data_IF_476981722737
#
_entry.id   IF_476981722737
#
_cell.length_a   1.000
_cell.length_b   1.000
_cell.length_c   1.000
_cell.angle_alpha   90.00
_cell.angle_beta   90.00
_cell.angle_gamma   90.00
#
_symmetry.space_group_name_H-M   'P 1'
#
loop_
_entity.id
_entity.type
_entity.pdbx_description
1 polymer ?
#
# COMPACT_ATOMS: atom_id res chain seq x y z
N UNK A 1 4.78 24.11 -5.43
CA UNK A 1 4.41 24.62 -4.30
C UNK A 1 3.14 24.56 -3.40
N UNK A 2 2.58 23.76 -2.32
CA UNK A 2 1.85 23.22 -1.30
C UNK A 2 0.93 24.61 -1.55
N UNK A 3 -0.45 23.95 -1.96
CA UNK A 3 -1.45 25.58 -2.11
C UNK A 3 -1.91 25.77 -0.57
N UNK A 4 -2.27 26.65 -0.07
CA UNK A 4 -3.11 27.16 1.07
C UNK A 4 -4.14 26.09 1.89
N UNK A 5 -5.07 25.13 0.78
CA UNK A 5 -5.75 24.03 1.49
C UNK A 5 -5.01 23.03 1.77
N UNK A 6 -3.37 22.58 1.23
CA UNK A 6 -2.35 21.46 1.64
C UNK A 6 -1.76 21.78 2.70
N UNK A 7 -1.47 23.03 2.95
CA UNK A 7 -1.30 23.35 4.42
C UNK A 7 -2.23 23.34 5.46
N UNK A 8 -3.32 23.77 5.66
CA UNK A 8 -4.71 23.81 6.24
C UNK A 8 -4.65 21.82 6.17
N UNK A 9 -4.60 21.63 5.32
CA UNK A 9 -5.34 19.99 5.70
C UNK A 9 -3.76 19.33 6.39
N UNK A 10 -2.51 19.62 6.01
CA UNK A 10 -1.29 19.07 6.91
C UNK A 10 -1.60 19.41 8.08
N UNK A 11 -1.70 20.49 8.62
CA UNK A 11 -1.83 21.01 10.26
C UNK A 11 -3.45 20.57 10.99
N UNK A 12 -4.19 20.01 9.98
CA UNK A 12 -5.54 19.38 10.74
C UNK A 12 -5.01 17.74 10.89
N UNK A 13 -4.48 17.10 10.13
CA UNK A 13 -3.66 15.60 9.76
C UNK A 13 -2.69 15.54 10.88
N UNK A 14 -1.86 16.54 11.29
CA UNK A 14 -0.60 16.21 12.54
C UNK A 14 -1.03 16.67 13.62
N UNK A 15 -2.18 17.46 13.49
CA UNK A 15 -3.21 17.60 15.14
C UNK A 15 -4.06 16.12 15.64
N UNK A 16 -4.66 15.60 14.36
CA UNK A 16 -5.51 14.43 14.95
C UNK A 16 -4.28 12.97 15.17
N UNK A 17 -3.16 13.24 14.24
CA UNK A 17 -2.25 11.98 14.49
C UNK A 17 -1.37 12.44 15.98
N UNK A 18 -1.54 13.63 16.35
CA UNK A 18 -0.81 14.26 17.71
C UNK A 18 -1.25 13.05 19.28
N UNK A 19 -3.04 13.13 18.39
CA UNK A 19 -3.77 12.55 20.00
C UNK A 19 -4.20 10.98 20.02
N UNK A 20 -3.06 10.63 18.34
CA UNK A 20 -3.45 8.95 18.14
C UNK A 20 -1.90 8.77 18.82
N UNK A 21 -1.85 7.39 19.28
CA UNK A 21 -0.97 6.58 19.64
C UNK A 21 -0.36 5.94 18.76
N UNK A 22 1.01 5.73 18.87
CA UNK A 22 1.81 5.13 18.18
C UNK A 22 1.56 3.34 17.73
N UNK A 23 1.59 2.18 16.57
CA UNK A 23 1.89 3.12 15.24
C UNK A 23 0.71 4.04 14.75
N UNK A 24 0.91 4.60 14.22
CA UNK A 24 0.07 5.80 13.56
C UNK A 24 -0.09 5.61 11.94
N UNK A 25 -1.36 4.81 11.49
CA UNK A 25 -1.39 4.22 9.91
C UNK A 25 -2.84 5.03 9.26
N UNK A 26 -2.62 4.80 8.38
CA UNK A 26 -3.68 5.38 7.51
C UNK A 26 -3.61 4.40 5.74
N UNK A 27 -4.78 4.07 5.94
CA UNK A 27 -5.85 3.42 4.61
C UNK A 27 -6.01 4.15 3.51
N UNK A 28 -5.78 4.28 2.27
CA UNK A 28 -6.77 5.38 0.89
C UNK A 28 -6.75 4.45 -0.01
N UNK A 29 -7.94 3.92 -0.59
CA UNK A 29 -8.62 3.62 -2.04
C UNK A 29 -7.85 4.42 -3.06
N UNK A 30 -8.23 5.41 -2.90
CA UNK A 30 -7.76 6.56 -4.28
C UNK A 30 -6.75 6.62 -4.61
N UNK A 31 -5.91 7.62 -5.38
CA UNK A 31 -4.81 8.41 -5.39
C UNK A 31 -4.81 9.83 -5.46
N UNK A 32 -4.53 10.23 -3.75
CA UNK A 32 -4.15 11.23 -3.56
C UNK A 32 -3.06 11.70 -3.98
N UNK A 33 -2.38 12.87 -3.46
CA UNK A 33 -0.92 13.34 -3.50
C UNK A 33 -0.33 12.39 -2.50
N UNK A 34 0.43 11.42 -2.65
CA UNK A 34 1.17 10.50 -1.64
C UNK A 34 2.67 11.69 -1.70
N UNK A 35 3.07 12.48 -2.21
CA UNK A 35 4.33 12.98 -1.69
C UNK A 35 3.84 13.91 -0.37
N UNK A 36 2.58 14.31 0.00
CA UNK A 36 2.11 14.96 1.08
C UNK A 36 1.97 14.27 1.88
N UNK A 37 1.19 12.68 1.42
CA UNK A 37 1.09 11.64 2.76
C UNK A 37 2.16 11.05 2.86
N UNK A 38 3.29 11.01 2.22
CA UNK A 38 4.69 9.99 2.82
C UNK A 38 5.43 10.77 3.76
N UNK A 39 5.30 12.53 3.59
CA UNK A 39 5.63 13.48 4.60
C UNK A 39 4.67 13.51 5.88
N UNK A 40 3.93 12.93 6.14
CA UNK A 40 3.04 12.87 7.66
C UNK A 40 4.17 12.54 8.67
N UNK A 41 3.66 12.68 9.63
CA UNK A 41 4.16 11.83 10.57
C UNK A 41 3.50 10.94 11.46
N UNK A 42 3.33 9.79 10.00
CA UNK A 42 3.24 8.07 10.00
C UNK A 42 3.85 7.00 10.32
N UNK A 43 3.68 5.72 10.86
CA UNK A 43 4.19 4.94 10.99
C UNK A 43 4.08 4.04 9.71
N UNK A 44 2.65 4.08 9.62
CA UNK A 44 1.99 3.31 8.21
C UNK A 44 1.65 3.61 7.15
N UNK A 45 1.42 3.15 5.82
CA UNK A 45 0.79 3.68 5.01
C UNK A 45 0.14 2.11 3.95
N UNK A 46 -1.05 2.42 4.56
CA UNK A 46 -1.45 1.27 3.29
C UNK A 46 -2.70 2.21 2.00
N UNK A 47 -2.30 1.14 1.17
CA UNK A 47 -2.69 1.85 0.13
C UNK A 47 -3.35 0.41 -0.60
N UNK A 48 -4.16 1.04 -2.17
CA UNK A 48 -4.59 -0.22 -3.31
C UNK A 48 -3.61 0.85 -4.07
N UNK A 49 -2.41 -0.56 -4.10
CA UNK A 49 -1.58 -0.76 -5.28
C UNK A 49 -2.03 -1.58 -6.35
N UNK A 50 -2.81 -2.10 -6.01
CA UNK A 50 -3.81 -3.16 -7.62
C UNK A 50 -3.77 -2.03 -8.67
N UNK A 51 -4.28 -0.96 -8.23
CA UNK A 51 -4.95 0.27 -9.49
C UNK A 51 -4.43 1.59 -9.40
N UNK A 52 -2.96 1.52 -8.35
CA UNK A 52 -2.59 3.24 -8.52
C UNK A 52 -1.44 2.22 -8.53
N UNK A 53 -0.85 1.44 -8.78
CA UNK A 53 1.34 1.06 -9.03
C UNK A 53 2.02 2.26 -9.73
N UNK A 54 1.29 2.47 -11.26
CA UNK A 54 2.29 3.41 -11.54
C UNK A 54 2.60 4.53 -11.25
N UNK A 55 1.39 5.11 -10.68
CA UNK A 55 0.84 6.49 -10.25
C UNK A 55 2.02 6.63 -8.53
N UNK A 56 1.80 5.70 -7.72
CA UNK A 56 2.60 5.42 -6.74
C UNK A 56 3.94 5.11 -6.80
N UNK A 57 4.54 4.04 -7.64
CA UNK A 57 5.86 4.19 -7.64
C UNK A 57 6.42 5.45 -8.76
N UNK A 58 5.74 6.46 -9.39
CA UNK A 58 6.48 7.60 -9.29
C UNK A 58 7.13 8.68 -8.63
N UNK A 59 6.75 8.32 -7.38
CA UNK A 59 6.88 8.98 -5.96
C UNK A 59 8.35 8.72 -5.48
N UNK A 60 8.97 7.59 -5.99
CA UNK A 60 10.17 6.71 -5.33
C UNK A 60 10.95 7.73 -4.01
N UNK A 61 11.24 8.96 -4.66
CA UNK A 61 11.46 9.59 -3.57
C UNK A 61 11.63 9.81 -2.25
N UNK A 62 9.72 9.90 -2.20
CA UNK A 62 9.25 10.09 -1.35
C UNK A 62 8.92 8.79 0.10
N UNK A 63 9.19 8.18 -1.23
CA UNK A 63 9.06 6.00 -0.87
C UNK A 63 10.01 6.03 -0.09
N UNK A 64 11.45 6.36 -0.51
CA UNK A 64 12.42 6.29 -0.08
C UNK A 64 12.33 6.79 1.38
N UNK A 65 12.38 8.40 1.75
CA UNK A 65 12.71 9.10 2.77
C UNK A 65 11.71 8.59 3.34
N UNK A 66 10.25 7.79 3.47
CA UNK A 66 9.30 7.38 4.52
C UNK A 66 9.58 6.07 4.89
N UNK A 67 10.56 5.10 4.05
CA UNK A 67 11.13 4.17 4.53
C UNK A 67 12.45 4.17 5.26
N UNK A 68 13.14 4.86 4.90
CA UNK A 68 14.29 5.47 5.75
C UNK A 68 14.07 5.85 7.26
N UNK A 69 12.85 6.46 7.55
CA UNK A 69 12.65 6.42 8.58
C UNK A 69 11.45 5.59 9.44
N UNK A 70 11.91 4.54 9.16
CA UNK A 70 11.53 3.19 9.46
C UNK A 70 9.66 3.25 9.83
N UNK A 71 9.13 3.94 8.22
CA UNK A 71 7.68 3.63 7.75
C UNK A 71 7.46 2.06 7.05
N UNK A 72 6.48 1.72 7.48
CA UNK A 72 5.47 0.77 6.37
C UNK A 72 4.70 0.79 5.40
N UNK A 73 4.81 0.16 4.61
CA UNK A 73 3.97 0.63 3.55
C UNK A 73 3.58 -1.36 3.35
N UNK A 74 2.26 -0.82 3.79
CA UNK A 74 0.88 -2.15 3.09
C UNK A 74 0.61 -2.25 1.56
N UNK A 75 0.69 -3.29 0.87
CA UNK A 75 0.64 -2.78 -0.61
C UNK A 75 -0.46 -3.78 -0.70
N UNK A 76 -1.77 -2.99 -0.64
CA UNK A 76 -2.96 -3.68 -1.44
C UNK A 76 -2.73 -3.80 -2.87
N UNK A 77 -2.69 -5.56 -3.02
CA UNK A 77 -2.46 -6.10 -4.30
C UNK A 77 -3.94 -7.21 -4.26
N UNK A 78 -4.32 -7.68 -3.58
CA UNK A 78 -5.40 -9.05 -3.52
C UNK A 78 -6.84 -7.77 -3.93
N UNK A 79 -7.16 -8.11 -5.28
CA UNK A 79 -8.79 -7.34 -5.27
C UNK A 79 -9.31 -7.83 -4.98
N UNK A 80 -10.98 -7.35 -4.08
CA UNK A 80 -11.88 -7.33 -3.61
C UNK A 80 -13.02 -7.62 -4.03
N UNK A 81 -13.24 -6.94 -5.42
CA UNK A 81 -14.24 -6.99 -6.19
C UNK A 81 -14.29 -8.35 -7.22
N UNK A 82 -15.63 -8.96 -7.12
CA UNK A 82 -15.78 -10.41 -7.70
C UNK A 82 -15.22 -10.22 -9.24
N UNK A 83 -15.82 -9.14 -10.40
CA UNK A 83 -14.91 -9.66 -11.28
C UNK A 83 -13.91 -9.29 -11.38
N UNK A 84 -13.18 -8.05 -10.69
CA UNK A 84 -11.82 -8.64 -11.14
C UNK A 84 -11.26 -9.47 -10.18
N UNK A 85 -11.50 -10.48 -9.16
CA UNK A 85 -10.94 -11.21 -8.56
C UNK A 85 -11.11 -12.44 -9.45
N UNK A 86 -11.68 -12.54 -10.45
CA UNK A 86 -11.98 -14.07 -10.74
C UNK A 86 -10.90 -14.29 -12.15
N UNK A 87 -10.11 -13.09 -12.65
CA UNK A 87 -9.72 -12.62 -13.45
C UNK A 87 -7.97 -12.74 -13.29
N UNK A 88 -7.66 -12.30 -11.69
CA UNK A 88 -6.56 -13.07 -10.95
C UNK A 88 -6.09 -14.38 -10.32
N UNK A 89 -5.00 -14.59 -10.73
CA UNK A 89 -4.83 -15.73 -9.75
C UNK A 89 -3.25 -15.14 -8.84
N UNK A 90 -2.55 -15.96 -7.81
CA UNK A 90 -1.80 -15.86 -6.97
C UNK A 90 -0.66 -16.10 -7.86
N UNK A 91 0.07 -16.10 -8.99
CA UNK A 91 1.14 -15.87 -9.54
C UNK A 91 0.89 -14.67 -10.42
N UNK A 92 -0.07 -14.24 -10.78
CA UNK A 92 -0.13 -12.73 -11.78
C UNK A 92 -0.29 -11.61 -10.80
N UNK A 93 -1.18 -12.25 -9.30
CA UNK A 93 -1.05 -10.87 -8.05
C UNK A 93 0.61 -11.08 -7.87
N UNK A 94 1.54 -11.84 -7.65
CA UNK A 94 2.79 -11.60 -7.11
C UNK A 94 3.68 -10.99 -8.09
N UNK A 95 3.38 -11.22 -9.38
CA UNK A 95 4.30 -10.82 -10.02
C UNK A 95 3.99 -9.50 -10.95
N UNK A 96 2.24 -8.99 -10.14
CA UNK A 96 1.92 -7.11 -10.50
C UNK A 96 2.71 -6.81 -9.13
N UNK A 97 3.06 -7.22 -8.14
CA UNK A 97 3.43 -7.01 -7.10
C UNK A 97 5.17 -6.30 -7.38
N UNK A 98 5.68 -7.76 -7.52
CA UNK A 98 7.16 -7.45 -7.61
C UNK A 98 7.66 -6.68 -8.71
N UNK A 99 6.56 -6.41 -9.75
CA UNK A 99 6.66 -5.48 -10.95
C UNK A 99 7.10 -3.73 -10.23
N UNK A 100 6.19 -3.33 -9.56
CA UNK A 100 6.24 -2.38 -8.56
C UNK A 100 7.12 -2.25 -8.09
N UNK A 101 7.95 -3.20 -7.22
CA UNK A 101 9.09 -3.32 -6.57
C UNK A 101 10.28 -3.21 -7.35
N UNK A 102 10.25 -3.64 -8.01
CA UNK A 102 11.32 -3.45 -9.53
C UNK A 102 11.63 -2.22 -9.99
N UNK A 103 10.76 -1.90 -10.40
CA UNK A 103 10.41 -0.29 -10.46
C UNK A 103 10.96 0.71 -9.07
N UNK A 104 10.69 0.48 -8.05
CA UNK A 104 11.08 1.17 -7.17
C UNK A 104 12.27 0.85 -6.97
N UNK A 105 12.59 -0.19 -7.16
CA UNK A 105 14.49 -0.98 -6.82
C UNK A 105 15.83 0.12 -7.96
N UNK A 106 14.88 0.28 -8.96
CA UNK A 106 15.30 0.35 -10.38
C UNK A 106 15.47 2.32 -10.23
N UNK A 107 14.63 2.95 -8.92
CA UNK A 107 14.49 4.22 -8.70
C UNK A 107 15.30 4.70 -7.65
N UNK A 108 16.45 3.88 -7.20
CA UNK A 108 17.12 3.75 -5.64
C UNK A 108 16.27 3.44 -4.05
N UNK A 109 15.50 3.26 -4.33
CA UNK A 109 14.82 2.44 -3.20
C UNK A 109 15.58 0.58 -2.80
N UNK A 110 16.03 1.62 -1.58
CA UNK A 110 16.91 -0.03 -0.91
C UNK A 110 15.94 -1.02 -1.11
N UNK A 111 16.20 -2.17 -1.76
CA UNK A 111 15.36 -3.40 -1.77
C UNK A 111 15.16 -4.29 -0.50
N UNK A 112 16.51 -4.12 0.64
CA UNK A 112 16.35 -5.14 1.70
C UNK A 112 15.14 -3.95 2.57
N UNK A 113 15.44 -3.02 2.94
CA UNK A 113 14.64 -2.24 3.63
C UNK A 113 13.15 -2.12 3.31
N UNK A 114 12.99 -2.19 2.01
CA UNK A 114 11.49 -2.07 1.32
C UNK A 114 11.20 -3.25 2.03
N UNK A 115 11.61 -4.32 1.38
CA UNK A 115 11.05 -5.89 1.69
C UNK A 115 10.74 -6.02 3.36
N UNK A 116 11.64 -5.55 4.52
CA UNK A 116 11.66 -6.18 5.65
C UNK A 116 10.87 -4.52 6.40
N UNK A 117 10.00 -3.77 5.44
CA UNK A 117 8.96 -2.81 5.54
C UNK A 117 8.15 -2.54 5.44
N UNK A 118 7.51 -4.04 4.46
CA UNK A 118 6.70 -4.63 3.55
C UNK A 118 4.96 -5.79 4.34
N UNK A 119 4.22 -5.19 4.15
CA UNK A 119 3.27 -6.35 4.40
C UNK A 119 2.11 -6.13 2.99
N UNK A 120 1.20 -6.95 2.52
CA UNK A 120 0.46 -7.23 1.91
C UNK A 120 -1.18 -7.09 2.74
N UNK A 121 -1.76 -6.41 1.74
CA UNK A 121 -2.97 -6.70 1.97
C UNK A 121 -3.97 -6.50 0.51
N UNK A 122 -5.90 -6.72 1.29
CA UNK A 122 -6.63 -6.50 0.08
C UNK A 122 -6.31 -5.46 -0.59
N UNK A 123 -6.35 -4.99 -1.49
CA UNK A 123 -6.31 -3.42 -2.22
C UNK A 123 -7.20 -2.52 -1.94
N UNK A 124 -8.38 -2.82 -1.73
CA UNK A 124 -9.82 -1.63 -1.30
C UNK A 124 -10.35 -2.25 -0.39
N UNK A 125 -11.28 -1.42 0.36
CA UNK A 125 -12.01 -1.92 1.38
C UNK A 125 -13.28 -3.13 0.45
N UNK A 126 -13.97 -3.65 1.81
CA UNK A 126 -14.76 -4.57 1.10
C UNK A 126 -16.04 -4.02 0.56
N UNK A 127 -16.32 -4.55 -0.72
CA UNK A 127 -17.13 -4.05 -1.68
C UNK A 127 -18.17 -5.40 -1.68
N UNK A 128 -19.93 -4.48 -2.11
CA UNK A 128 -20.82 -5.66 -2.60
C UNK A 128 -20.79 -6.07 -3.53
N UNK A 129 -20.44 -7.33 -3.37
CA UNK A 129 -19.80 -8.29 -4.23
C UNK A 129 -21.60 -8.82 -4.49
N UNK A 130 -21.75 -9.62 -6.12
CA UNK A 130 -22.75 -10.52 -6.41
C UNK A 130 -23.06 -11.78 -5.61
N UNK A 131 -21.77 -12.63 -4.92
CA UNK A 131 -21.10 -13.38 -3.66
C UNK A 131 -21.33 -13.22 -2.65
N UNK A 132 -22.21 -12.56 -2.72
CA UNK A 132 -21.75 -11.36 -1.00
C UNK A 132 -20.12 -11.72 -0.31
N UNK A 133 -19.77 -11.68 0.79
CA UNK A 133 -18.69 -12.08 1.59
C UNK A 133 -17.80 -13.10 0.53
N UNK A 134 -18.23 -14.06 0.00
CA UNK A 134 -17.27 -15.31 -0.16
C UNK A 134 -16.57 -14.61 -1.17
N UNK A 135 -16.43 -13.76 -2.11
CA UNK A 135 -14.90 -12.86 -2.57
C UNK A 135 -13.92 -12.58 -1.81
N UNK A 136 -14.65 -11.98 -0.66
CA UNK A 136 -13.60 -10.79 -0.14
C UNK A 136 -12.84 -12.38 1.08
N UNK A 137 -13.64 -13.00 1.30
CA UNK A 137 -13.16 -14.06 2.37
C UNK A 137 -11.85 -14.62 1.55
N UNK A 138 -12.19 -15.08 0.43
CA UNK A 138 -11.33 -15.49 -0.60
C UNK A 138 -10.31 -14.98 -0.90
N UNK A 139 -10.06 -13.31 -0.67
CA UNK A 139 -9.12 -12.31 -0.92
C UNK A 139 -8.40 -12.44 0.37
N UNK A 140 -8.65 -12.49 1.16
CA UNK A 140 -7.86 -12.71 3.06
C UNK A 140 -7.73 -14.02 2.53
N UNK A 141 -7.60 -15.17 2.49
CA UNK A 141 -7.30 -16.54 2.00
C UNK A 141 -5.70 -15.88 1.42
N UNK A 142 -6.09 -15.75 0.31
CA UNK A 142 -5.31 -15.43 -0.85
C UNK A 142 -3.55 -14.70 -0.41
N UNK A 143 -4.55 -12.93 0.57
CA UNK A 143 -2.89 -12.44 1.17
C UNK A 143 -2.14 -13.53 1.96
N UNK A 144 -3.03 -14.39 2.53
CA UNK A 144 -2.54 -14.83 3.70
C UNK A 144 -1.58 -16.16 2.86
N UNK A 145 -1.97 -16.76 1.99
CA UNK A 145 -0.79 -17.70 0.92
C UNK A 145 -0.17 -17.08 0.26
N UNK A 146 -0.20 -15.75 -0.62
CA UNK A 146 0.92 -15.06 -0.89
C UNK A 146 2.19 -14.22 0.07
N UNK A 147 1.57 -14.23 1.55
CA UNK A 147 2.52 -13.74 2.30
C UNK A 147 3.36 -14.85 2.93
N UNK A 148 3.27 -16.23 2.74
CA UNK A 148 4.02 -17.02 3.05
C UNK A 148 4.83 -17.37 1.93
N UNK A 149 4.39 -17.48 0.56
CA UNK A 149 5.22 -17.55 -0.83
C UNK A 149 6.17 -16.13 -0.70
N UNK A 150 5.38 -15.18 -0.64
CA UNK A 150 6.97 -13.84 -0.46
C UNK A 150 7.98 -14.34 0.66
N UNK A 151 7.25 -14.30 2.30
CA UNK A 151 8.34 -14.34 3.12
C UNK A 151 9.26 -15.68 2.67
N UNK A 152 9.36 -16.54 2.43
CA UNK A 152 9.91 -17.31 1.80
C UNK A 152 10.91 -17.29 1.13
N UNK A 153 10.41 -16.70 -0.23
CA UNK A 153 11.21 -16.26 -0.97
C UNK A 153 12.60 -15.03 -0.91
N UNK A 154 11.85 -14.15 -0.45
CA UNK A 154 12.54 -12.88 0.24
C UNK A 154 13.26 -12.80 2.29
N UNK A 155 13.10 -13.64 2.84
CA UNK A 155 13.07 -13.11 4.44
C UNK A 155 13.49 -15.06 4.49
#
# INVERSE_FOLDING_TARGET
MAGYGDLKAKGDLDQFFSQVDRPRGIHLCGNPDWDFLLNLDLDVLSLDVYTNAEIFASYATAIRKFLERDGVIVWGIVPTGFETFQKEDMHSMIERLENVWRVLWGKGVDKERMIARSLISPATCCLVNPDRERTVERAFVTVSRMSNVLKTKYL
#
